data_IF_848030261638
#
_entry.id   IF_848030261638
#
_cell.length_a   1.000
_cell.length_b   1.000
_cell.length_c   1.000
_cell.angle_alpha   90.00
_cell.angle_beta   90.00
_cell.angle_gamma   90.00
#
_symmetry.space_group_name_H-M   'P 1'
#
loop_
_entity.id
_entity.type
_entity.pdbx_description
1 polymer ?
#
# COMPACT_ATOMS: atom_id res chain seq x y z
N UNK A 1 23.31 3.67 -1.92
CA UNK A 1 23.07 1.96 -2.55
C UNK A 1 23.93 2.32 -3.97
N UNK A 2 24.54 1.13 -4.11
CA UNK A 2 25.51 1.17 -4.99
C UNK A 2 24.40 0.99 -6.50
N UNK A 3 24.92 1.41 -7.76
CA UNK A 3 24.01 1.99 -8.66
C UNK A 3 23.77 0.12 -9.44
N UNK A 4 24.21 -0.83 -9.00
CA UNK A 4 23.88 -2.20 -9.66
C UNK A 4 23.82 -3.30 -8.94
N UNK A 5 22.43 -3.05 -7.94
CA UNK A 5 21.95 -3.67 -7.20
C UNK A 5 20.28 -4.07 -7.98
N UNK A 6 20.64 -5.18 -8.15
CA UNK A 6 19.60 -5.56 -9.13
C UNK A 6 17.80 -5.40 -7.53
N UNK A 7 16.55 -6.38 -8.66
CA UNK A 7 15.59 -5.96 -7.50
C UNK A 7 15.48 -7.00 -6.08
N UNK A 8 15.55 -6.30 -5.29
CA UNK A 8 15.46 -7.16 -3.59
C UNK A 8 14.25 -7.83 -3.35
N UNK A 9 14.28 -9.28 -3.55
CA UNK A 9 13.14 -10.28 -3.39
C UNK A 9 12.65 -10.08 -2.02
N UNK A 10 11.46 -9.74 -1.57
CA UNK A 10 10.73 -10.74 0.02
C UNK A 10 9.63 -11.79 -0.27
N UNK A 11 9.52 -12.60 0.59
CA UNK A 11 8.65 -13.77 0.03
C UNK A 11 7.92 -13.87 1.64
N UNK A 12 6.77 -14.61 1.91
CA UNK A 12 6.27 -14.65 2.63
C UNK A 12 6.01 -16.44 2.67
N UNK A 13 5.28 -16.89 3.81
CA UNK A 13 5.05 -18.43 3.52
C UNK A 13 6.43 -19.76 4.00
N UNK A 14 5.71 -20.43 4.33
CA UNK A 14 6.52 -21.81 5.84
C UNK A 14 8.20 -22.03 4.57
N UNK A 15 7.44 -22.49 3.21
CA UNK A 15 8.65 -23.31 2.41
C UNK A 15 9.67 -22.22 1.72
N UNK A 16 9.16 -20.52 1.80
CA UNK A 16 10.18 -19.87 1.21
C UNK A 16 10.96 -19.04 2.33
N UNK A 17 10.41 -18.63 3.17
CA UNK A 17 11.32 -18.21 4.22
C UNK A 17 12.31 -19.04 4.60
N UNK A 18 13.15 -17.64 4.55
CA UNK A 18 14.30 -18.59 5.17
C UNK A 18 15.62 -17.83 3.87
N UNK A 19 16.84 -18.59 3.74
CA UNK A 19 18.57 -18.66 2.98
C UNK A 19 18.58 -17.06 2.30
N UNK A 20 18.57 -16.26 3.91
CA UNK A 20 18.58 -14.97 3.75
C UNK A 20 17.68 -13.81 2.67
N UNK A 21 16.58 -14.58 2.15
CA UNK A 21 15.33 -13.61 1.78
C UNK A 21 14.52 -13.01 2.92
N UNK A 22 14.37 -11.63 2.79
CA UNK A 22 13.72 -10.81 3.82
C UNK A 22 11.95 -11.22 3.64
N UNK A 23 11.42 -10.99 4.59
CA UNK A 23 9.70 -11.22 4.84
C UNK A 23 9.19 -9.74 4.24
N UNK A 24 8.12 -10.39 3.52
CA UNK A 24 7.56 -9.18 2.73
C UNK A 24 7.35 -8.13 3.99
N UNK A 25 6.59 -8.56 4.89
CA UNK A 25 6.25 -7.13 5.95
C UNK A 25 7.32 -6.66 6.88
N UNK A 26 8.60 -7.30 6.95
CA UNK A 26 10.06 -6.74 7.24
C UNK A 26 10.15 -5.71 6.09
N UNK A 27 9.83 -5.80 4.61
CA UNK A 27 10.41 -4.85 3.51
C UNK A 27 9.58 -3.85 3.46
N UNK A 28 7.88 -3.85 3.48
CA UNK A 28 6.96 -2.97 3.67
C UNK A 28 7.40 -2.05 4.73
N UNK A 29 7.39 -2.50 5.87
CA UNK A 29 7.92 -1.24 7.29
C UNK A 29 9.09 -0.92 7.31
N UNK A 30 10.10 -1.27 6.62
CA UNK A 30 11.70 -0.64 6.24
C UNK A 30 11.53 -0.01 5.30
N UNK A 31 10.72 0.00 4.06
CA UNK A 31 10.26 0.71 2.93
C UNK A 31 9.52 2.35 3.58
N UNK A 32 8.21 1.86 3.78
CA UNK A 32 7.78 3.23 4.35
C UNK A 32 7.92 3.90 5.66
N UNK A 33 8.98 3.36 6.46
CA UNK A 33 9.71 4.22 7.68
C UNK A 33 10.68 5.17 7.07
N UNK A 34 11.30 5.18 5.58
CA UNK A 34 12.12 5.60 5.38
C UNK A 34 11.66 6.71 4.11
N UNK A 35 10.22 6.63 4.51
CA UNK A 35 9.63 7.87 3.51
C UNK A 35 9.80 9.46 4.18
N UNK A 36 9.97 10.24 3.00
CA UNK A 36 10.25 11.56 3.34
C UNK A 36 9.25 12.85 2.58
N UNK A 37 8.69 12.32 2.47
CA UNK A 37 7.80 12.70 1.27
C UNK A 37 6.49 12.14 1.09
N UNK A 38 5.98 11.15 0.29
CA UNK A 38 5.19 10.61 -0.47
C UNK A 38 4.97 9.03 -0.25
N UNK A 39 4.13 8.82 0.49
CA UNK A 39 3.61 7.08 -0.08
C UNK A 39 2.59 7.10 -0.70
N UNK A 40 2.42 6.38 -2.03
CA UNK A 40 1.58 6.16 -2.75
C UNK A 40 1.14 4.84 -2.71
N UNK A 41 -0.15 4.69 -2.52
CA UNK A 41 -0.51 2.86 -2.60
C UNK A 41 -1.93 2.67 -3.24
N UNK A 42 -1.55 1.66 -3.86
CA UNK A 42 -2.89 0.64 -4.98
C UNK A 42 -3.17 -0.74 -4.21
N UNK A 43 -4.47 -0.51 -3.75
CA UNK A 43 -4.67 -1.78 -2.82
C UNK A 43 -5.89 -2.75 -3.43
N UNK A 44 -5.92 -3.85 -3.47
CA UNK A 44 -7.31 -4.68 -3.88
C UNK A 44 -8.06 -4.86 -2.67
N UNK A 45 -7.31 -5.55 -1.95
CA UNK A 45 -8.07 -5.65 -0.30
C UNK A 45 -6.93 -5.23 1.12
N UNK A 46 -7.18 -4.51 1.85
CA UNK A 46 -6.75 -4.31 3.01
C UNK A 46 -7.50 -4.95 3.88
N UNK A 47 -6.24 -5.82 4.97
CA UNK A 47 -6.99 -6.48 6.12
C UNK A 47 -7.92 -7.64 6.37
N UNK A 48 -7.67 -8.12 7.27
CA UNK A 48 -8.31 -9.55 6.79
C UNK A 48 -8.81 -10.22 8.71
N UNK A 49 -7.28 -9.25 9.69
CA UNK A 49 -8.16 -10.28 11.08
C UNK A 49 -7.03 -9.28 11.96
N UNK A 50 -7.02 -9.40 13.04
CA UNK A 50 -6.49 -8.33 14.36
C UNK A 50 -5.23 -7.57 14.00
N UNK A 51 -4.39 -8.33 12.76
CA UNK A 51 -2.77 -7.68 12.44
C UNK A 51 -3.07 -6.63 11.50
N UNK A 52 -4.33 -6.27 11.01
CA UNK A 52 -4.31 -4.52 10.55
C UNK A 52 -3.99 -3.79 11.09
N UNK A 53 -3.74 -3.65 12.53
CA UNK A 53 -3.45 -2.62 13.09
C UNK A 53 -2.02 -2.22 12.50
N UNK A 54 -1.02 -2.96 13.05
CA UNK A 54 0.12 -3.04 12.16
C UNK A 54 0.63 -1.93 11.48
N UNK A 55 -0.26 -2.16 9.98
CA UNK A 55 -0.56 -1.70 9.10
C UNK A 55 -0.72 -0.39 9.30
N UNK A 56 -2.32 -0.06 9.77
CA UNK A 56 -2.39 1.84 10.37
C UNK A 56 -1.68 1.96 11.48
N UNK A 57 -1.01 1.45 12.04
CA UNK A 57 -0.37 2.27 13.21
C UNK A 57 0.73 2.70 12.07
N UNK A 58 1.59 2.17 11.24
CA UNK A 58 2.40 2.45 10.23
C UNK A 58 2.28 3.61 9.38
N UNK A 59 0.86 3.67 8.89
CA UNK A 59 0.34 4.49 8.27
C UNK A 59 0.07 5.92 9.41
N UNK A 60 -0.02 5.99 10.03
CA UNK A 60 -0.44 6.87 11.02
C UNK A 60 0.88 6.90 11.47
N UNK A 61 1.66 6.77 11.91
CA UNK A 61 3.50 6.89 12.24
C UNK A 61 3.88 8.14 11.11
N UNK A 62 3.90 7.75 10.18
CA UNK A 62 4.30 8.46 8.42
C UNK A 62 3.12 10.16 8.30
N UNK A 63 1.70 9.76 8.53
CA UNK A 63 0.98 10.48 8.57
C UNK A 63 1.39 11.83 9.58
N UNK A 64 1.64 11.70 11.00
CA UNK A 64 2.07 12.22 11.78
C UNK A 64 3.35 13.05 11.74
N UNK A 65 4.67 12.42 10.94
CA UNK A 65 5.30 12.76 10.64
C UNK A 65 5.18 14.39 9.22
N UNK A 66 4.03 13.73 8.71
CA UNK A 66 3.36 15.38 7.62
C UNK A 66 3.61 14.77 6.34
N UNK A 67 4.13 13.37 6.31
CA UNK A 67 4.27 12.57 4.96
C UNK A 67 2.97 12.32 4.37
N UNK A 68 2.96 13.13 2.89
CA UNK A 68 1.60 12.47 2.11
C UNK A 68 1.61 11.32 1.44
N UNK A 69 0.17 10.72 2.08
CA UNK A 69 0.12 9.24 1.83
C UNK A 69 -1.09 9.29 0.83
N UNK A 70 -1.28 9.09 -0.60
CA UNK A 70 -2.78 8.44 -1.37
C UNK A 70 -3.02 6.81 -1.17
N UNK A 71 -3.82 6.94 -1.02
CA UNK A 71 -4.46 5.21 -0.97
C UNK A 71 -5.34 5.01 -1.75
N UNK A 72 -5.27 4.30 -2.96
CA UNK A 72 -6.67 4.33 -4.15
C UNK A 72 -6.86 2.36 -3.45
N UNK A 73 -7.83 2.36 -3.21
CA UNK A 73 -8.58 1.16 -3.12
C UNK A 73 -9.07 0.42 -3.93
N UNK A 74 -9.51 -0.86 -4.28
CA UNK A 74 -10.55 -1.29 -5.10
C UNK A 74 -12.03 -1.44 -4.54
N UNK A 75 -13.30 -0.33 -5.09
CA UNK A 75 -14.14 -0.71 -4.67
C UNK A 75 -14.07 -0.30 -3.30
N UNK A 76 -14.62 0.90 -2.63
CA UNK A 76 -13.95 1.13 -1.22
C UNK A 76 -15.15 0.41 0.06
N UNK A 77 -16.40 0.32 -1.06
CA UNK A 77 -17.62 0.15 -0.24
C UNK A 77 -17.63 -1.85 0.00
N UNK A 78 -16.78 -2.31 -0.68
CA UNK A 78 -16.76 -3.91 -0.40
C UNK A 78 -15.25 -4.35 0.65
N UNK A 79 -14.52 -3.12 0.82
CA UNK A 79 -14.04 -3.10 2.11
C UNK A 79 -14.63 -3.74 3.27
N UNK A 80 -13.98 -4.26 4.25
CA UNK A 80 -14.68 -4.51 5.21
C UNK A 80 -15.01 -3.35 6.32
N UNK A 81 -15.84 -3.39 6.49
CA UNK A 81 -16.75 -2.13 7.72
C UNK A 81 -15.56 -1.54 8.39
N UNK A 82 -15.11 -2.52 9.31
CA UNK A 82 -13.67 -1.92 10.59
C UNK A 82 -12.87 -0.79 9.59
N UNK A 83 -12.49 -1.77 8.52
CA UNK A 83 -10.93 -1.12 7.77
C UNK A 83 -11.89 0.35 7.07
N UNK A 84 -12.98 0.74 6.03
CA UNK A 84 -13.57 1.51 6.49
C UNK A 84 -13.82 2.70 7.35
N UNK A 85 -13.77 2.30 8.46
CA UNK A 85 -13.85 3.00 9.68
C UNK A 85 -12.27 3.56 10.04
N UNK A 86 -11.33 3.07 9.70
CA UNK A 86 -9.91 3.55 9.88
C UNK A 86 -9.61 4.48 8.93
N UNK A 87 -10.26 4.38 7.54
CA UNK A 87 -9.52 4.78 6.20
C UNK A 87 -10.53 6.40 6.51
N UNK A 88 -11.83 6.42 6.96
CA UNK A 88 -12.58 7.69 7.15
C UNK A 88 -11.80 8.33 8.35
N UNK A 89 -11.92 7.79 9.55
CA UNK A 89 -10.89 8.17 10.40
C UNK A 89 -9.12 8.99 9.86
N UNK A 90 -8.57 8.33 9.44
CA UNK A 90 -7.54 8.62 8.94
C UNK A 90 -7.59 10.03 7.74
N UNK A 91 -9.05 9.86 6.94
CA UNK A 91 -9.02 10.91 6.08
C UNK A 91 -9.49 12.06 6.53
N UNK A 92 -10.21 12.34 7.66
CA UNK A 92 -10.18 13.15 8.58
C UNK A 92 -9.88 13.62 9.31
N UNK A 93 -8.99 13.10 9.63
CA UNK A 93 -7.77 13.37 11.04
C UNK A 93 -6.41 13.96 9.84
N UNK A 94 -6.46 13.55 9.18
CA UNK A 94 -4.91 13.92 8.31
C UNK A 94 -5.23 14.76 7.11
N UNK A 95 -4.81 16.05 6.42
CA UNK A 95 -5.18 16.80 5.41
C UNK A 95 -4.30 15.68 4.08
N UNK A 96 -3.03 15.21 4.82
CA UNK A 96 -2.02 14.86 4.05
C UNK A 96 -2.36 13.52 3.86
N UNK A 97 -3.63 12.81 4.07
CA UNK A 97 -4.43 11.37 3.81
C UNK A 97 -4.96 11.45 3.01
N UNK A 98 -5.17 10.87 1.81
CA UNK A 98 -5.56 11.13 0.29
C UNK A 98 -6.54 9.32 0.18
N UNK A 99 -7.84 9.75 0.00
CA UNK A 99 -8.41 8.36 -0.14
C UNK A 99 -9.00 7.96 -1.11
N UNK A 100 -8.98 7.34 -1.95
CA UNK A 100 -9.50 7.25 -3.62
C UNK A 100 -9.97 5.76 -3.64
N UNK A 101 -11.07 5.78 -4.29
CA UNK A 101 -12.06 4.93 -4.29
C UNK A 101 -12.21 4.32 -6.39
N UNK A 102 -11.50 3.17 -6.63
CA UNK A 102 -11.31 2.77 -7.73
C UNK A 102 -12.50 2.24 -7.81
N UNK A 103 -13.59 2.60 -8.29
CA UNK A 103 -15.09 2.00 -8.73
C UNK A 103 -15.07 2.15 -10.23
N UNK A 104 -14.92 1.58 -11.13
CA UNK A 104 -15.35 1.59 -12.83
C UNK A 104 -16.22 1.08 -13.17
N UNK A 105 -17.50 1.41 -13.87
CA UNK A 105 -18.54 1.61 -14.20
C UNK A 105 -18.96 0.07 -14.86
N UNK A 106 -17.61 -0.76 -15.60
CA UNK A 106 -17.67 -1.99 -16.24
C UNK A 106 -16.98 -2.60 -14.80
N UNK A 107 -18.19 -3.33 -13.81
CA UNK A 107 -18.10 -4.24 -13.53
C UNK A 107 -16.53 -5.96 -13.28
N UNK A 108 -16.38 -5.99 -14.46
CA UNK A 108 -15.50 -6.82 -14.45
C UNK A 108 -14.25 -6.43 -14.45
N UNK A 109 -13.79 -4.85 -14.69
CA UNK A 109 -12.59 -4.06 -14.14
C UNK A 109 -12.57 -4.17 -12.67
N UNK A 110 -11.41 -4.36 -12.35
CA UNK A 110 -10.77 -4.31 -10.85
C UNK A 110 -9.41 -3.88 -10.61
N UNK A 111 -9.21 -3.14 -9.78
CA UNK A 111 -7.61 -2.29 -8.87
C UNK A 111 -7.11 -3.72 -8.54
N UNK A 112 -6.68 -4.81 -9.36
CA UNK A 112 -5.82 -6.09 -9.14
C UNK A 112 -4.45 -5.95 -8.41
N UNK A 113 -3.75 -4.60 -8.44
CA UNK A 113 -2.56 -4.20 -8.33
C UNK A 113 -2.18 -4.09 -7.18
N UNK A 114 -1.13 -4.63 -6.25
CA UNK A 114 -0.84 -4.61 -5.36
C UNK A 114 0.80 -3.74 -5.37
N UNK A 115 0.89 -2.83 -5.13
CA UNK A 115 2.37 -1.40 -4.80
C UNK A 115 1.74 -0.69 -3.82
N UNK A 116 3.13 -0.77 -3.76
CA UNK A 116 3.51 0.76 -3.06
C UNK A 116 4.65 1.52 -3.45
N UNK A 117 4.48 2.90 -3.50
CA UNK A 117 5.47 3.62 -4.16
C UNK A 117 5.94 4.67 -3.34
N UNK A 118 7.04 4.58 -2.84
CA UNK A 118 8.09 5.31 -1.65
C UNK A 118 8.59 6.51 -2.39
N UNK A 119 8.29 8.17 -2.21
CA UNK A 119 9.17 9.30 -3.03
C UNK A 119 9.49 9.09 -3.96
N UNK A 120 8.51 8.13 -4.87
CA UNK A 120 8.94 8.26 -6.73
C UNK A 120 10.29 7.64 -6.86
N UNK A 121 10.71 6.84 -5.83
CA UNK A 121 12.20 6.61 -5.73
C UNK A 121 12.37 4.75 -5.80
N UNK A 122 11.61 4.42 -4.93
CA UNK A 122 11.58 3.37 -4.73
C UNK A 122 9.89 2.44 -4.73
N UNK A 123 9.79 1.54 -5.58
CA UNK A 123 8.49 0.72 -5.65
C UNK A 123 8.53 -0.63 -4.95
N UNK A 124 7.30 -1.14 -4.26
CA UNK A 124 7.40 -2.51 -4.05
C UNK A 124 6.13 -3.07 -4.45
N UNK A 125 6.44 -4.17 -5.64
CA UNK A 125 5.45 -4.86 -6.34
C UNK A 125 5.68 -5.84 -6.05
N UNK A 126 4.21 -6.99 -5.93
CA UNK A 126 3.83 -8.06 -5.81
C UNK A 126 2.62 -8.80 -5.90
N UNK A 127 2.70 -9.93 -5.25
CA UNK A 127 1.10 -10.43 -4.91
C UNK A 127 0.04 -10.06 -3.95
N UNK A 128 1.25 -9.70 -2.72
CA UNK A 128 0.61 -9.94 -1.52
C UNK A 128 -0.42 -8.48 -1.44
N UNK A 129 -1.71 -9.06 -1.02
CA UNK A 129 -2.55 -7.91 -0.25
C UNK A 129 -1.64 -7.41 0.78
N UNK A 130 -2.44 -5.99 1.41
CA UNK A 130 -2.05 -5.55 2.46
C UNK A 130 -3.03 -6.09 3.70
N UNK A 131 -2.93 -7.17 3.95
CA UNK A 131 -3.82 -8.08 4.44
C UNK A 131 -2.63 -8.84 5.72
N UNK A 132 -2.81 -9.61 6.57
CA UNK A 132 -2.40 -10.54 7.39
C UNK A 132 -2.03 -11.62 6.42
N UNK A 133 -2.35 -12.75 5.52
CA UNK A 133 -2.28 -13.45 4.81
C UNK A 133 -1.68 -13.14 3.87
N UNK A 134 -1.78 -11.65 2.99
CA UNK A 134 -0.94 -11.63 2.17
C UNK A 134 0.64 -11.35 2.41
N UNK A 135 0.92 -10.59 3.88
CA UNK A 135 2.11 -10.10 4.52
C UNK A 135 2.69 -11.07 5.66
N UNK A 136 1.58 -11.75 5.67
CA UNK A 136 2.89 -13.20 6.66
C UNK A 136 2.45 -14.59 6.17
N UNK A 137 1.07 -14.93 6.47
CA UNK A 137 0.81 -16.22 5.87
C UNK A 137 0.72 -17.15 5.08
N UNK A 138 0.33 -16.51 3.51
CA UNK A 138 0.61 -16.64 2.39
C UNK A 138 1.83 -17.17 2.03
N UNK A 139 1.68 -18.10 0.72
CA UNK A 139 3.28 -17.74 -0.27
C UNK A 139 3.31 -16.43 -1.35
N UNK A 140 3.59 -15.62 -0.78
CA UNK A 140 3.77 -14.60 -1.72
C UNK A 140 4.81 -14.21 -1.65
N UNK A 141 5.07 -13.27 -2.79
CA UNK A 141 6.68 -12.49 -3.59
C UNK A 141 6.40 -11.06 -3.69
N UNK A 142 7.17 -10.43 -3.13
CA UNK A 142 7.38 -9.09 -3.35
C UNK A 142 8.63 -8.64 -3.48
N UNK A 143 8.70 -7.38 -4.71
CA UNK A 143 9.98 -7.06 -5.10
C UNK A 143 10.54 -5.41 -4.70
N UNK A 144 11.39 -5.27 -4.46
CA UNK A 144 11.90 -3.96 -4.24
C UNK A 144 12.38 -3.21 -5.68
N UNK A 145 12.13 -2.69 -5.86
CA UNK A 145 12.43 -1.70 -7.34
C UNK A 145 12.95 -0.39 -7.37
N UNK A 146 13.86 0.33 -7.51
CA UNK A 146 14.17 1.53 -7.49
C UNK A 146 14.47 2.46 -8.82
N UNK A 147 14.98 3.40 -8.79
CA UNK A 147 15.50 4.62 -9.91
C UNK A 147 14.60 4.28 -10.77
N UNK A 148 14.33 4.77 -12.14
CA UNK A 148 13.45 4.87 -13.07
C UNK A 148 12.58 4.20 -13.22
N UNK A 149 12.61 2.50 -12.90
CA UNK A 149 11.23 1.74 -12.80
C UNK A 149 10.19 2.11 -12.00
N UNK A 150 10.90 2.59 -10.39
CA UNK A 150 10.29 3.32 -9.34
C UNK A 150 8.93 4.21 -9.78
N UNK A 151 9.71 5.40 -10.76
CA UNK A 151 9.30 6.45 -10.48
C UNK A 151 8.27 6.01 -11.73
N UNK A 152 8.47 5.46 -12.63
CA UNK A 152 7.16 5.14 -14.02
C UNK A 152 5.45 4.50 -13.01
N UNK A 153 6.19 3.73 -11.90
CA UNK A 153 5.11 2.84 -11.23
C UNK A 153 3.97 4.01 -10.62
N UNK A 154 5.23 5.02 -10.02
CA UNK A 154 4.32 6.28 -9.32
C UNK A 154 3.61 7.03 -10.38
N UNK A 155 4.23 7.07 -11.57
CA UNK A 155 3.25 7.97 -12.93
C UNK A 155 1.84 7.17 -13.16
N UNK A 156 1.58 5.91 -12.69
CA UNK A 156 0.93 4.84 -12.62
C UNK A 156 0.05 5.48 -11.76
N UNK A 157 -0.08 5.37 -10.45
CA UNK A 157 -0.70 5.40 -9.42
C UNK A 157 -0.86 7.02 -9.90
N UNK A 158 -0.30 7.71 -10.25
CA UNK A 158 -1.04 9.39 -10.29
C UNK A 158 -2.15 9.59 -11.36
N UNK A 159 -1.75 8.71 -12.31
CA UNK A 159 -2.97 8.64 -13.69
C UNK A 159 -4.27 7.62 -13.08
N UNK A 160 -4.02 6.60 -11.98
CA UNK A 160 -5.18 5.75 -11.47
C UNK A 160 -5.80 7.10 -10.75
N UNK A 161 -5.31 7.56 -9.94
CA UNK A 161 -6.04 8.81 -8.77
C UNK A 161 -6.63 9.71 -9.19
N UNK A 162 -6.08 10.14 -10.53
CA UNK A 162 -7.30 11.60 -11.40
C UNK A 162 -8.64 10.44 -11.88
N UNK A 163 -8.32 9.48 -12.56
CA UNK A 163 -9.68 8.35 -12.71
C UNK A 163 -10.30 7.70 -11.68
N UNK A 164 -9.45 8.17 -10.31
CA UNK A 164 -10.80 7.45 -8.81
C UNK A 164 -10.86 8.80 -8.30
N UNK A 165 -12.29 8.13 -7.80
CA UNK A 165 -13.85 8.30 -7.05
C UNK A 165 -12.60 9.18 -5.98
N UNK A 166 -12.59 10.59 -5.13
CA UNK A 166 -11.91 10.87 -4.05
C UNK A 166 -13.03 10.14 -2.29
N UNK A 167 -12.91 9.82 -1.57
CA UNK A 167 -13.66 8.86 -0.92
C UNK A 167 -13.01 10.99 0.60
N UNK A 168 -14.20 10.93 1.23
CA UNK A 168 -14.13 11.96 2.37
C UNK A 168 -14.53 11.50 3.65
N UNK A 169 -14.22 12.01 4.96
CA UNK A 169 -14.19 11.24 5.49
C UNK A 169 -15.39 12.72 6.06
N UNK A 170 -16.82 12.10 6.30
CA UNK A 170 -17.43 12.77 6.55
C UNK A 170 -17.63 13.47 7.56
N UNK A 171 -18.51 14.69 8.04
CA UNK A 171 -18.17 15.33 9.50
C UNK A 171 -18.64 14.84 10.68
N UNK A 172 -19.44 13.77 10.25
CA UNK A 172 -20.53 12.85 11.46
C UNK A 172 -20.20 11.21 11.00
N UNK A 173 -19.23 10.45 11.54
CA UNK A 173 -19.48 8.87 11.48
C UNK A 173 -19.29 8.52 12.92
#
# INVERSE_FOLDING_TARGET
>A
MSPDSGPEIAVTGNFWLGRGLSSIWSLVKDSISKAESEIQIAAYAIGENSDEYEFFELLRGVLARGIRVLLIVNRFSNQRESVRKILLELASKYSSFVLKDFNPQDKREDLHAKLIVIDHTTALVGSANLSFKGMVANHELMLRLSGRTAYHIGELLDRLSVNSESVKGGPNG
#
